data_IF_260298980756
#
_entry.id   IF_260298980756
#
_cell.length_a   1.000
_cell.length_b   1.000
_cell.length_c   1.000
_cell.angle_alpha   90.00
_cell.angle_beta   90.00
_cell.angle_gamma   90.00
#
_symmetry.space_group_name_H-M   'P 1'
#
loop_
_entity.id
_entity.type
_entity.pdbx_description
1 polymer ?
#
# COMPACT_ATOMS: atom_id res chain seq x y z
N UNK A 1 20.38 5.13 28.88
CA UNK A 1 19.66 5.18 27.24
C UNK A 1 18.99 6.09 27.93
N UNK A 2 19.08 6.92 26.38
CA UNK A 2 17.89 8.28 26.27
C UNK A 2 16.79 7.74 25.13
N UNK A 3 15.83 8.21 25.14
CA UNK A 3 14.49 7.92 24.65
C UNK A 3 14.39 9.35 24.17
N UNK A 4 13.51 9.64 22.92
CA UNK A 4 13.37 10.85 22.21
C UNK A 4 12.17 10.46 21.40
N UNK A 5 10.90 10.89 21.46
CA UNK A 5 9.77 10.64 20.52
C UNK A 5 9.61 12.10 19.77
N UNK A 6 9.39 11.45 18.35
CA UNK A 6 8.99 12.98 17.23
C UNK A 6 9.91 13.40 17.05
N UNK A 7 11.63 13.50 17.72
CA UNK A 7 12.70 14.14 17.25
C UNK A 7 13.00 14.33 15.96
N UNK A 8 13.34 15.56 15.41
CA UNK A 8 13.26 15.60 13.99
C UNK A 8 12.32 14.93 13.18
N UNK A 9 11.43 14.82 13.71
CA UNK A 9 10.09 13.77 12.65
C UNK A 9 10.32 12.66 12.89
N UNK A 10 11.16 12.18 13.61
CA UNK A 10 11.45 10.44 13.44
C UNK A 10 10.18 10.32 14.77
N UNK A 11 9.88 9.55 14.19
CA UNK A 11 8.51 8.59 15.72
C UNK A 11 9.33 8.48 16.72
N UNK A 12 10.49 8.05 16.84
CA UNK A 12 10.91 7.32 17.93
C UNK A 12 12.66 7.21 17.72
N UNK A 13 13.32 7.73 18.32
CA UNK A 13 14.65 7.61 18.40
C UNK A 13 15.37 7.45 19.80
N UNK A 14 16.04 5.91 19.90
CA UNK A 14 16.68 5.14 20.81
C UNK A 14 18.67 5.54 21.28
N UNK A 15 18.91 6.24 21.35
CA UNK A 15 20.47 6.60 22.23
C UNK A 15 21.14 5.86 23.30
N UNK A 16 21.94 4.96 23.08
CA UNK A 16 23.13 4.49 24.21
C UNK A 16 24.65 4.75 24.18
N UNK A 17 25.22 4.78 25.07
CA UNK A 17 26.30 5.61 25.31
C UNK A 17 27.50 4.19 24.18
N UNK A 18 27.26 3.25 24.68
CA UNK A 18 27.81 2.13 23.98
C UNK A 18 27.37 1.44 22.63
N UNK A 19 26.14 1.77 22.04
CA UNK A 19 25.80 1.30 21.40
C UNK A 19 25.07 2.27 20.41
N UNK A 20 24.81 1.89 19.15
CA UNK A 20 24.78 2.05 17.54
C UNK A 20 23.02 2.81 18.02
N UNK A 21 22.78 4.24 17.81
CA UNK A 21 21.48 4.82 17.79
C UNK A 21 20.73 3.49 17.17
N UNK A 22 19.13 3.77 17.51
CA UNK A 22 17.97 3.12 16.89
C UNK A 22 16.82 3.87 16.73
N UNK A 23 16.40 4.18 15.13
CA UNK A 23 15.30 4.39 14.73
C UNK A 23 14.42 3.75 14.35
N UNK A 24 13.31 3.99 15.30
CA UNK A 24 11.53 3.12 15.06
C UNK A 24 10.84 4.20 14.26
N UNK A 25 10.49 4.00 12.91
CA UNK A 25 9.02 4.41 12.54
C UNK A 25 7.97 3.21 12.93
N UNK A 26 6.79 3.83 13.47
CA UNK A 26 6.16 3.33 13.92
C UNK A 26 4.45 3.63 13.19
N UNK A 27 3.83 2.16 12.41
CA UNK A 27 2.82 2.17 12.07
C UNK A 27 1.84 1.14 12.45
N UNK A 28 1.33 1.89 12.93
CA UNK A 28 -0.01 1.14 13.79
C UNK A 28 -1.00 1.23 12.80
N UNK A 29 -1.41 2.22 12.07
CA UNK A 29 -3.07 2.28 11.32
C UNK A 29 -2.60 3.47 9.97
N UNK A 30 -1.65 3.30 9.43
CA UNK A 30 -1.38 3.53 8.32
C UNK A 30 -0.33 2.65 8.20
N UNK A 31 -0.65 2.47 6.17
CA UNK A 31 0.17 1.55 5.47
C UNK A 31 1.68 2.20 5.33
N UNK A 32 2.60 0.87 5.52
CA UNK A 32 4.18 1.59 5.19
C UNK A 32 4.33 2.05 4.03
N UNK A 33 5.19 2.53 3.78
CA UNK A 33 4.85 3.29 2.13
C UNK A 33 6.95 3.48 2.28
N UNK A 34 7.78 2.55 1.15
CA UNK A 34 8.69 3.08 0.87
C UNK A 34 9.46 4.46 0.77
N UNK A 35 8.78 5.14 -0.42
CA UNK A 35 9.06 6.71 -0.34
C UNK A 35 8.93 7.26 1.02
N UNK A 36 8.69 7.38 2.28
CA UNK A 36 8.34 7.55 3.25
C UNK A 36 9.84 6.96 4.07
N UNK A 37 10.10 5.91 4.02
CA UNK A 37 11.61 5.19 4.71
C UNK A 37 12.62 6.09 3.94
N UNK A 38 12.67 6.40 2.68
CA UNK A 38 13.58 6.75 2.02
C UNK A 38 13.43 8.20 2.21
N UNK A 39 12.67 9.21 2.98
CA UNK A 39 12.62 10.39 3.28
C UNK A 39 13.19 10.54 4.84
N UNK A 40 12.99 9.32 5.37
CA UNK A 40 13.66 9.45 7.11
C UNK A 40 15.08 8.72 6.83
N UNK A 41 15.68 8.12 5.90
CA UNK A 41 17.32 7.57 5.56
C UNK A 41 17.87 8.79 5.38
N UNK A 42 17.02 9.94 4.59
CA UNK A 42 17.58 11.08 4.42
C UNK A 42 17.70 11.60 5.43
N UNK A 43 16.92 11.96 6.46
CA UNK A 43 17.00 12.56 7.66
C UNK A 43 17.82 12.06 8.43
N UNK A 44 18.13 10.66 8.84
CA UNK A 44 19.34 10.05 9.34
C UNK A 44 20.46 10.35 8.96
N UNK A 45 20.58 10.51 7.56
CA UNK A 45 22.06 10.80 7.06
C UNK A 45 22.35 12.08 7.50
N UNK A 46 21.40 12.89 7.79
CA UNK A 46 21.87 14.48 7.72
C UNK A 46 22.26 14.85 9.39
N UNK A 47 21.60 13.48 10.00
CA UNK A 47 22.02 14.45 11.83
C UNK A 47 23.11 13.54 11.91
N UNK A 48 24.26 14.30 12.45
CA UNK A 48 25.24 14.15 12.61
C UNK A 48 25.33 13.46 13.99
N UNK A 49 24.37 13.29 14.63
CA UNK A 49 24.29 12.88 16.13
C UNK A 49 23.55 11.51 15.63
N UNK A 50 23.26 10.74 15.08
CA UNK A 50 22.92 9.45 14.35
C UNK A 50 23.95 8.97 13.16
N UNK A 51 24.75 8.77 13.74
CA UNK A 51 25.90 8.06 13.07
C UNK A 51 25.47 6.83 11.84
N UNK A 52 26.93 6.41 11.06
CA UNK A 52 26.78 5.46 9.68
C UNK A 52 25.67 4.32 10.38
N UNK A 53 26.04 3.72 11.53
CA UNK A 53 26.01 2.58 12.43
C UNK A 53 24.35 2.36 12.80
N UNK A 54 23.66 3.92 12.18
CA UNK A 54 22.48 3.61 13.16
C UNK A 54 21.33 2.93 12.62
N UNK A 55 20.85 1.95 13.30
CA UNK A 55 19.91 0.63 12.59
C UNK A 55 18.63 1.36 12.98
N UNK A 56 17.89 1.04 11.69
CA UNK A 56 16.11 1.36 11.39
C UNK A 56 15.54 0.60 11.54
N UNK A 57 14.16 0.56 11.99
CA UNK A 57 13.22 -0.51 12.03
C UNK A 57 12.27 -0.07 11.98
N UNK A 58 11.37 -0.77 10.88
CA UNK A 58 9.73 -0.49 10.81
C UNK A 58 9.04 -1.16 11.51
N UNK A 59 8.16 -0.27 12.50
CA UNK A 59 7.23 -1.14 13.14
C UNK A 59 6.07 -1.08 12.64
N UNK A 60 5.34 -2.20 12.42
CA UNK A 60 3.89 -2.21 12.08
C UNK A 60 3.34 -3.34 12.43
N UNK A 61 1.80 -3.01 12.25
CA UNK A 61 0.67 -4.31 12.40
C UNK A 61 0.75 -4.68 10.50
N UNK A 62 0.86 -3.91 9.74
CA UNK A 62 0.90 -4.54 8.30
C UNK A 62 2.26 -5.35 8.08
N UNK A 63 1.97 -6.50 7.72
CA UNK A 63 3.33 -7.21 6.93
C UNK A 63 3.84 -6.33 5.43
N UNK A 64 4.68 -5.66 5.46
CA UNK A 64 4.94 -4.43 4.29
C UNK A 64 5.03 -5.49 3.05
N UNK A 65 5.67 -6.76 2.99
CA UNK A 65 5.79 -7.61 1.79
C UNK A 65 7.32 -8.29 1.93
N UNK A 66 7.61 -7.50 2.83
CA UNK A 66 9.61 -7.00 3.22
C UNK A 66 10.09 -7.44 4.29
N UNK A 67 10.91 -8.54 4.81
CA UNK A 67 11.83 -8.50 5.86
C UNK A 67 12.96 -7.24 5.92
N UNK A 68 13.48 -6.69 5.33
CA UNK A 68 14.87 -5.95 5.17
C UNK A 68 14.22 -4.82 3.56
N UNK A 69 14.02 -3.28 3.72
CA UNK A 69 14.15 -2.80 2.65
C UNK A 69 15.63 -2.02 2.69
N UNK A 70 15.97 -1.51 1.97
CA UNK A 70 17.35 -0.58 1.66
C UNK A 70 17.17 0.53 0.96
N UNK A 71 17.10 1.87 1.61
CA UNK A 71 16.50 2.83 1.40
C UNK A 71 17.35 3.79 0.30
N UNK A 72 16.50 4.15 -0.82
CA UNK A 72 17.56 5.31 -1.91
C UNK A 72 18.59 5.70 -1.22
N UNK A 73 19.96 5.98 -2.04
CA UNK A 73 21.34 7.34 -1.80
C UNK A 73 22.42 6.27 -0.45
N UNK A 74 23.34 7.14 -0.54
CA UNK A 74 24.39 6.98 0.08
C UNK A 74 24.33 7.58 1.26
N UNK A 75 25.09 7.39 2.67
CA UNK A 75 25.07 5.41 2.87
C UNK A 75 23.48 5.12 2.42
N UNK A 76 23.66 3.67 2.41
CA UNK A 76 22.57 2.91 2.64
C UNK A 76 22.27 2.73 4.23
N UNK A 77 20.64 2.98 3.77
CA UNK A 77 20.22 2.82 5.32
C UNK A 77 18.89 1.61 5.22
N UNK A 78 19.18 0.44 6.27
CA UNK A 78 18.57 -0.98 6.22
C UNK A 78 17.66 -0.86 6.66
N UNK A 79 16.43 -0.63 6.73
CA UNK A 79 15.00 -0.58 7.57
C UNK A 79 14.92 -2.13 7.86
N UNK A 80 14.49 -2.53 8.89
CA UNK A 80 14.08 -3.92 8.90
C UNK A 80 12.68 -4.22 9.77
N UNK A 81 11.62 -4.73 9.14
CA UNK A 81 10.47 -5.04 9.61
C UNK A 81 10.23 -6.01 10.58
N UNK A 82 9.63 -5.43 12.03
CA UNK A 82 9.42 -6.02 13.28
C UNK A 82 8.01 -5.95 12.92
N UNK A 83 7.06 -6.50 13.13
CA UNK A 83 5.75 -6.57 13.77
C UNK A 83 5.42 -6.77 15.01
N UNK A 84 4.21 -5.70 15.39
CA UNK A 84 3.63 -5.54 16.96
C UNK A 84 3.62 -6.85 17.70
N UNK A 85 3.52 -8.18 17.23
CA UNK A 85 3.15 -9.58 17.25
C UNK A 85 4.54 -9.71 18.43
N UNK A 86 5.84 -9.70 16.92
CA UNK A 86 7.07 -9.69 17.25
C UNK A 86 7.90 -9.00 18.59
N UNK A 87 7.59 -7.45 18.87
CA UNK A 87 7.67 -6.95 19.83
C UNK A 87 7.01 -7.73 21.00
N UNK A 88 6.03 -8.14 21.28
CA UNK A 88 4.59 -7.64 21.80
C UNK A 88 6.07 -9.44 22.71
N UNK A 89 6.10 -9.94 21.42
CA UNK A 89 6.39 -11.54 22.15
C UNK A 89 7.99 -11.55 22.66
N UNK A 90 8.88 -10.71 22.50
CA UNK A 90 10.01 -9.87 22.32
C UNK A 90 10.18 -9.59 24.03
N UNK A 91 9.01 -8.59 24.16
CA UNK A 91 9.03 -7.72 25.71
C UNK A 91 8.73 -8.91 26.65
N UNK A 92 7.59 -9.48 26.26
CA UNK A 92 7.04 -10.69 26.90
C UNK A 92 7.76 -11.91 27.58
N UNK A 93 8.91 -11.89 27.03
CA UNK A 93 9.83 -12.65 27.56
C UNK A 93 10.80 -12.30 28.37
N UNK A 94 11.33 -10.70 28.19
CA UNK A 94 12.42 -10.33 29.04
C UNK A 94 11.86 -9.41 30.17
N UNK A 95 10.75 -10.07 30.50
CA UNK A 95 9.98 -9.18 31.88
C UNK A 95 9.94 -10.28 33.36
N UNK A 96 11.49 -9.09 34.02
CA UNK A 96 11.06 -10.15 35.58
C UNK A 96 10.24 -10.57 35.84
N UNK A 97 10.38 -11.32 37.07
CA UNK A 97 9.65 -11.79 37.75
C UNK A 97 8.97 -11.03 38.86
N UNK A 98 8.02 -10.57 39.06
CA UNK A 98 7.79 -9.30 40.29
C UNK A 98 6.37 -8.59 39.58
N UNK A 99 6.02 -7.98 40.82
CA UNK A 99 4.52 -7.13 40.98
C UNK A 99 5.07 -5.46 40.34
N UNK A 100 5.12 -5.02 40.24
CA UNK A 100 5.11 -3.04 40.34
C UNK A 100 4.16 -3.08 39.32
N UNK A 101 3.67 -1.67 39.92
CA UNK A 101 2.79 -0.72 38.70
C UNK A 101 3.28 -1.03 37.51
N UNK A 102 4.48 -0.23 37.31
CA UNK A 102 5.35 -0.12 36.31
C UNK A 102 5.54 -1.41 34.98
N UNK A 103 5.79 -2.53 35.75
CA UNK A 103 5.86 -3.65 35.45
C UNK A 103 4.19 -4.38 34.68
N UNK A 104 3.48 -4.36 35.59
CA UNK A 104 1.60 -4.61 35.24
C UNK A 104 1.21 -3.47 34.14
N UNK A 105 1.73 -2.52 34.35
CA UNK A 105 1.39 -1.29 33.10
C UNK A 105 2.29 -1.84 31.52
N UNK A 106 3.39 -2.13 31.53
CA UNK A 106 4.31 -2.54 30.50
C UNK A 106 3.45 -4.00 30.05
N UNK A 107 3.12 -5.03 30.70
CA UNK A 107 2.37 -6.24 30.50
C UNK A 107 0.92 -6.43 29.89
N UNK A 108 -0.03 -4.81 30.50
CA UNK A 108 -1.21 -4.18 29.55
C UNK A 108 -0.86 -4.14 28.60
N UNK A 109 -0.04 -3.18 27.74
CA UNK A 109 0.57 -2.86 26.74
C UNK A 109 1.06 -4.19 25.50
N UNK A 110 2.00 -5.04 26.43
CA UNK A 110 2.20 -6.24 25.60
C UNK A 110 1.33 -6.64 25.31
N UNK A 111 0.11 -7.00 26.03
CA UNK A 111 -1.57 -7.84 25.66
C UNK A 111 -2.08 -7.21 24.68
N UNK A 112 -2.24 -5.85 24.87
CA UNK A 112 -3.02 -5.13 23.99
C UNK A 112 -1.91 -5.22 22.25
N UNK A 113 -1.07 -4.82 22.39
CA UNK A 113 0.07 -5.26 20.79
C UNK A 113 -0.52 -6.51 20.56
N UNK A 114 -0.47 -7.87 21.40
CA UNK A 114 -0.51 -8.82 21.19
C UNK A 114 -2.65 -9.23 20.35
N UNK A 115 -3.33 -8.53 20.92
CA UNK A 115 -4.59 -8.39 20.99
C UNK A 115 -4.63 -7.40 19.22
N UNK A 116 -4.05 -6.52 19.10
CA UNK A 116 -4.20 -6.02 17.67
C UNK A 116 -3.58 -6.47 16.86
N UNK A 117 -2.16 -7.17 16.84
CA UNK A 117 -1.88 -8.15 16.20
C UNK A 117 -2.87 -9.30 15.37
N UNK A 118 -3.06 -9.77 16.60
CA UNK A 118 -4.57 -11.18 16.57
C UNK A 118 -5.43 -10.26 15.38
N UNK A 119 -6.01 -9.25 15.79
CA UNK A 119 -6.98 -8.65 14.49
C UNK A 119 -6.61 -8.27 13.49
N UNK A 120 -4.99 -7.99 13.41
CA UNK A 120 -4.05 -7.63 12.11
C UNK A 120 -4.36 -8.78 11.37
N UNK A 121 -3.93 -10.48 11.87
CA UNK A 121 -4.22 -11.55 11.30
C UNK A 121 -4.96 -11.99 11.03
N UNK A 122 -6.36 -11.59 11.22
CA UNK A 122 -7.79 -11.86 11.06
C UNK A 122 -7.97 -11.58 9.70
N UNK A 123 -7.31 -10.12 8.79
CA UNK A 123 -7.35 -9.52 7.88
C UNK A 123 -6.92 -10.21 7.16
N UNK A 124 -5.83 -10.92 7.17
CA UNK A 124 -5.14 -11.87 5.60
C UNK A 124 -5.96 -12.57 5.02
N UNK A 125 -5.70 -12.86 3.93
CA UNK A 125 -6.17 -13.81 2.87
C UNK A 125 -6.11 -15.26 2.84
N UNK A 126 -7.08 -15.92 3.21
CA UNK A 126 -6.81 -17.62 3.82
C UNK A 126 -7.89 -17.93 2.85
N UNK A 127 -8.95 -17.75 2.09
CA UNK A 127 -9.60 -17.99 1.26
C UNK A 127 -9.95 -16.95 0.01
N UNK A 128 -9.44 -17.08 -1.14
CA UNK A 128 -9.96 -16.59 -3.03
C UNK A 128 -10.96 -15.68 -2.93
N UNK A 129 -12.29 -16.80 -2.19
CA UNK A 129 -13.67 -16.30 -2.07
C UNK A 129 -14.15 -15.60 -0.97
N UNK A 130 -12.65 -14.56 -0.32
CA UNK A 130 -13.16 -13.57 0.49
C UNK A 130 -13.31 -12.26 -0.54
N UNK A 131 -13.93 -11.21 0.28
CA UNK A 131 -14.54 -10.33 -0.73
C UNK A 131 -13.14 -9.18 -0.56
N UNK A 132 -13.19 -8.34 -1.81
CA UNK A 132 -11.43 -7.76 -1.56
C UNK A 132 -11.67 -6.86 -0.44
N UNK A 133 -12.82 -5.89 -0.06
CA UNK A 133 -12.87 -5.22 0.86
C UNK A 133 -13.97 -5.97 1.95
N UNK A 134 -13.46 -5.19 3.23
CA UNK A 134 -14.89 -5.96 4.23
C UNK A 134 -15.85 -4.63 4.49
N UNK A 135 -16.46 -4.84 3.52
CA UNK A 135 -17.47 -3.72 3.45
C UNK A 135 -19.17 -3.72 4.26
N UNK A 136 -19.28 -5.20 4.91
CA UNK A 136 -20.31 -5.29 5.64
C UNK A 136 -20.06 -4.58 7.18
N UNK A 137 -19.40 -4.75 7.82
CA UNK A 137 -19.15 -4.38 9.21
C UNK A 137 -18.86 -3.14 9.72
N UNK A 138 -18.16 -1.93 8.92
CA UNK A 138 -18.03 -0.90 8.51
C UNK A 138 -19.06 0.27 9.49
N UNK A 139 -20.35 -0.26 8.55
CA UNK A 139 -21.56 0.79 8.63
C UNK A 139 -22.01 0.66 10.18
N UNK A 140 -21.69 -0.57 11.21
CA UNK A 140 -22.17 -0.78 12.54
C UNK A 140 -21.18 -0.07 13.55
N UNK A 141 -20.12 -0.35 13.41
CA UNK A 141 -19.34 -0.05 14.35
C UNK A 141 -19.00 1.24 14.12
N UNK A 142 -18.80 1.46 15.63
CA UNK A 142 -19.30 2.65 16.32
C UNK A 142 -17.39 3.59 16.36
N UNK A 143 -16.65 2.47 16.12
CA UNK A 143 -15.37 3.44 15.84
C UNK A 143 -14.61 3.46 14.73
N UNK A 144 -14.92 4.84 13.94
CA UNK A 144 -14.00 5.19 12.61
C UNK A 144 -13.02 5.09 12.30
N UNK A 145 -11.80 5.13 13.73
CA UNK A 145 -11.06 5.12 13.42
C UNK A 145 -10.50 3.95 13.24
N UNK A 146 -11.04 3.14 14.30
CA UNK A 146 -10.26 1.60 14.26
C UNK A 146 -11.13 0.77 12.99
N UNK A 147 -11.98 1.51 12.02
CA UNK A 147 -12.26 0.70 10.97
C UNK A 147 -11.89 1.51 9.95
N UNK A 148 -11.15 2.30 9.88
CA UNK A 148 -10.32 2.77 8.89
C UNK A 148 -8.65 2.02 8.71
N UNK A 149 -8.76 2.60 9.94
CA UNK A 149 -7.09 1.04 9.94
C UNK A 149 -7.59 -0.03 9.38
N UNK A 150 -8.47 -1.11 9.96
CA UNK A 150 -8.46 -2.15 9.75
C UNK A 150 -8.66 -2.26 8.07
N UNK A 151 -9.31 -1.04 7.35
CA UNK A 151 -9.82 -0.72 5.85
C UNK A 151 -8.53 -0.91 5.12
N UNK A 152 -7.83 -0.10 5.90
CA UNK A 152 -5.96 -0.22 5.48
C UNK A 152 -5.46 -1.14 5.01
N UNK A 153 -5.56 -2.25 6.14
CA UNK A 153 -4.76 -3.22 6.44
C UNK A 153 -5.25 -4.13 5.58
N UNK A 154 -6.48 -4.53 5.46
CA UNK A 154 -7.05 -5.44 4.71
C UNK A 154 -6.97 -4.66 3.26
N UNK A 155 -6.81 -3.57 2.72
CA UNK A 155 -6.44 -3.21 1.45
C UNK A 155 -4.51 -3.47 0.77
N UNK A 156 -3.80 -3.11 2.09
CA UNK A 156 -2.81 -3.56 2.10
C UNK A 156 -2.07 -4.88 1.95
N UNK A 157 -2.90 -5.93 3.05
CA UNK A 157 -3.07 -7.68 2.36
C UNK A 157 -3.30 -7.41 1.31
N UNK A 158 -4.47 -7.19 0.77
CA UNK A 158 -5.08 -7.72 -0.72
C UNK A 158 -3.95 -7.66 -1.78
N UNK A 159 -3.30 -5.90 -1.42
CA UNK A 159 -2.21 -6.18 -2.57
C UNK A 159 -1.10 -6.52 -2.51
N UNK A 160 -0.43 -6.96 -1.26
CA UNK A 160 0.52 -8.23 -1.19
C UNK A 160 0.68 -9.03 -1.43
N UNK A 161 -0.82 -9.71 -1.53
CA UNK A 161 -1.25 -11.31 -1.92
C UNK A 161 -1.23 -11.34 -3.25
N UNK A 162 -1.78 -10.59 -4.27
CA UNK A 162 -1.82 -9.84 -5.56
C UNK A 162 -0.43 -9.91 -5.61
N UNK A 163 0.09 -9.39 -5.40
CA UNK A 163 1.81 -9.35 -6.21
C UNK A 163 1.97 -10.68 -5.87
N UNK A 164 2.03 -11.21 -4.52
CA UNK A 164 2.70 -12.61 -4.84
C UNK A 164 2.12 -13.79 -6.39
N UNK A 165 1.03 -13.38 -6.06
CA UNK A 165 0.33 -13.98 -7.11
C UNK A 165 0.63 -13.92 -9.16
N UNK A 166 1.16 -12.48 -9.18
CA UNK A 166 0.97 -11.98 -10.80
C UNK A 166 2.81 -12.71 -10.91
N UNK A 167 2.98 -13.20 -12.43
CA UNK A 167 4.10 -13.54 -12.33
C UNK A 167 5.09 -12.31 -12.68
N UNK A 168 5.90 -12.46 -12.66
CA UNK A 168 7.62 -11.80 -12.67
C UNK A 168 7.35 -10.95 -14.33
N UNK A 169 7.15 -9.84 -15.12
CA UNK A 169 7.32 -9.10 -16.14
C UNK A 169 8.41 -8.57 -16.56
N UNK A 170 8.87 -8.28 -17.52
CA UNK A 170 10.16 -7.60 -18.31
C UNK A 170 9.54 -5.88 -17.93
N UNK A 171 8.12 -5.39 -17.92
CA UNK A 171 7.64 -4.41 -17.65
C UNK A 171 7.54 -4.40 -16.41
N UNK A 172 8.18 -2.85 -15.81
CA UNK A 172 8.46 -2.64 -14.29
C UNK A 172 7.09 -2.24 -13.98
N UNK A 173 6.81 -2.96 -12.58
CA UNK A 173 5.64 -2.78 -11.80
C UNK A 173 5.49 -2.58 -10.45
N UNK A 174 4.10 -1.62 -9.64
CA UNK A 174 4.67 -1.84 -8.37
C UNK A 174 2.77 -2.05 -7.84
N UNK A 175 2.84 -2.33 -6.92
CA UNK A 175 1.33 -2.53 -6.18
C UNK A 175 1.57 -1.67 -4.63
N UNK A 176 0.45 -1.18 -4.65
CA UNK A 176 0.15 -0.53 -3.80
C UNK A 176 -1.37 -0.21 -2.95
N UNK A 177 -0.86 -0.29 -1.71
CA UNK A 177 -2.10 -0.04 -0.73
C UNK A 177 -2.47 1.47 -0.37
N UNK A 178 -3.85 1.96 -0.13
CA UNK A 178 -4.07 3.52 -0.18
C UNK A 178 -5.50 3.78 0.54
N UNK A 179 -5.83 5.08 0.83
CA UNK A 179 -6.89 5.21 1.68
C UNK A 179 -7.06 6.27 1.02
N UNK A 180 -8.43 6.62 0.62
CA UNK A 180 -9.25 8.19 -0.35
C UNK A 180 -10.39 8.36 -0.01
N UNK A 181 -10.61 9.89 0.22
CA UNK A 181 -12.38 9.71 0.42
C UNK A 181 -13.18 8.60 1.06
N UNK A 182 -12.30 8.34 2.41
CA UNK A 182 -13.12 7.05 2.92
C UNK A 182 -13.44 5.69 2.82
N UNK A 183 -12.55 5.72 1.75
CA UNK A 183 -12.52 3.83 0.85
C UNK A 183 -11.30 3.85 0.92
N UNK A 184 -11.44 2.46 0.80
CA UNK A 184 -9.90 1.82 0.40
C UNK A 184 -9.51 1.66 -1.06
N UNK A 185 -8.45 1.62 -1.44
CA UNK A 185 -7.85 1.90 -2.74
C UNK A 185 -6.64 0.86 -2.92
N UNK A 186 -7.03 -0.26 -3.72
CA UNK A 186 -5.18 -0.99 -4.35
C UNK A 186 -5.65 -0.88 -5.69
N UNK A 187 -3.57 -0.80 -5.95
CA UNK A 187 -3.56 -0.33 -7.58
C UNK A 187 -2.61 -1.09 -8.05
N UNK A 188 -2.58 -1.36 -9.13
CA UNK A 188 -1.15 -1.54 -9.30
C UNK A 188 -1.18 -1.21 -11.14
N UNK A 189 0.27 -0.65 -10.76
CA UNK A 189 0.51 0.33 -12.26
C UNK A 189 2.25 -0.50 -12.70
N UNK A 190 2.16 0.24 -14.04
CA UNK A 190 2.80 -0.49 -15.23
C UNK A 190 3.91 0.32 -15.59
N UNK A 191 4.41 0.56 -15.39
CA UNK A 191 5.66 1.80 -16.30
C UNK A 191 5.39 1.36 -17.80
N UNK A 192 5.20 2.12 -18.87
CA UNK A 192 5.24 2.04 -20.09
C UNK A 192 6.06 2.87 -20.86
N UNK A 193 7.00 3.06 -21.67
CA UNK A 193 8.17 3.92 -21.84
C UNK A 193 9.05 3.98 -20.82
N UNK A 194 9.92 5.09 -21.29
CA UNK A 194 10.89 5.91 -20.60
C UNK A 194 10.95 7.36 -20.65
N UNK A 195 11.92 7.94 -19.85
CA UNK A 195 12.08 9.38 -19.55
C UNK A 195 10.83 10.09 -19.77
N UNK A 196 10.87 10.86 -20.67
CA UNK A 196 9.89 11.97 -20.49
C UNK A 196 8.52 11.29 -20.85
N UNK A 197 8.00 10.13 -21.43
CA UNK A 197 7.40 9.66 -21.68
C UNK A 197 6.74 8.64 -21.02
N UNK A 198 7.47 8.48 -19.80
CA UNK A 198 6.92 7.64 -18.75
C UNK A 198 5.68 7.40 -18.16
N UNK A 199 4.55 6.66 -18.95
CA UNK A 199 3.22 6.57 -19.05
C UNK A 199 3.39 5.45 -18.00
N UNK A 200 2.40 5.42 -17.14
CA UNK A 200 1.99 4.34 -16.28
C UNK A 200 0.40 4.82 -16.82
N UNK A 201 0.28 3.14 -16.94
CA UNK A 201 -1.00 2.35 -17.06
C UNK A 201 -1.22 1.48 -16.32
N UNK A 202 -2.71 0.96 -15.55
CA UNK A 202 -2.86 0.06 -14.22
C UNK A 202 -4.20 0.22 -13.89
N UNK A 203 -4.88 -0.54 -12.89
CA UNK A 203 -5.98 -1.07 -12.92
C UNK A 203 -5.86 -0.82 -10.91
N UNK A 204 -6.90 0.07 -11.01
CA UNK A 204 -6.93 0.43 -9.64
C UNK A 204 -8.55 -0.36 -8.74
N UNK A 205 -9.12 -0.92 -7.53
CA UNK A 205 -10.04 -1.22 -6.99
C UNK A 205 -10.15 -0.23 -6.05
N UNK A 206 -10.98 0.31 -5.79
CA UNK A 206 -11.52 1.44 -5.04
C UNK A 206 -13.36 1.81 -4.91
N UNK A 207 -13.50 1.26 -3.68
CA UNK A 207 -15.19 0.84 -3.18
C UNK A 207 -15.50 -0.30 -4.20
N UNK A 208 -16.42 0.13 -4.50
CA UNK A 208 -16.95 -0.60 -5.39
C UNK A 208 -16.53 -0.76 -6.88
N UNK A 209 -15.68 0.07 -7.34
CA UNK A 209 -15.31 0.28 -8.54
C UNK A 209 -13.90 -0.78 -9.06
N UNK A 210 -14.09 -1.56 -10.24
CA UNK A 210 -12.87 -1.70 -10.87
C UNK A 210 -12.59 -0.50 -12.13
N UNK A 211 -11.34 -0.36 -11.93
CA UNK A 211 -11.03 1.08 -13.14
C UNK A 211 -9.98 0.40 -13.48
N UNK A 212 -9.76 0.49 -15.17
CA UNK A 212 -8.67 0.75 -15.75
C UNK A 212 -8.07 2.11 -15.95
N UNK A 213 -7.03 2.83 -15.77
CA UNK A 213 -6.36 4.00 -15.93
C UNK A 213 -5.09 4.06 -16.22
N UNK A 214 -4.78 5.21 -16.75
CA UNK A 214 -3.32 5.89 -17.47
C UNK A 214 -2.90 7.34 -16.50
N UNK A 215 -1.83 7.44 -16.07
CA UNK A 215 -0.91 8.28 -15.42
C UNK A 215 0.05 8.98 -16.77
N UNK A 216 -0.29 10.07 -16.90
CA UNK A 216 0.29 10.93 -18.27
C UNK A 216 0.91 12.77 -17.58
N UNK A 217 2.18 12.29 -17.03
CA UNK A 217 2.96 12.91 -16.56
C UNK A 217 3.57 14.31 -17.40
N UNK A 218 3.95 13.65 -19.04
CA UNK A 218 4.34 15.31 -20.18
C UNK A 218 2.84 15.96 -20.58
N UNK A 219 1.55 15.25 -19.47
CA UNK A 219 0.27 15.99 -20.15
C UNK A 219 0.17 16.93 -18.44
N UNK A 220 0.67 16.76 -17.51
CA UNK A 220 0.37 17.53 -16.52
C UNK A 220 -0.47 18.96 -16.31
N UNK A 221 -1.61 18.83 -15.96
CA UNK A 221 -1.94 20.66 -15.67
C UNK A 221 -3.49 20.51 -15.43
N UNK A 222 -4.48 21.61 -15.47
CA UNK A 222 -5.42 21.93 -15.07
C UNK A 222 -6.27 22.17 -16.46
N UNK A 223 -4.94 22.79 -17.46
CA UNK A 223 -6.07 23.34 -18.63
C UNK A 223 -7.04 22.44 -19.40
N UNK A 224 -7.73 23.16 -20.38
CA UNK A 224 -9.14 22.50 -21.01
C UNK A 224 -8.19 21.69 -22.51
N UNK A 225 -7.35 22.37 -22.87
CA UNK A 225 -5.97 21.92 -23.64
C UNK A 225 -5.68 20.64 -22.90
N UNK A 226 -4.74 20.71 -22.34
CA UNK A 226 -3.95 19.36 -21.31
C UNK A 226 -5.19 18.33 -20.89
N UNK A 227 -6.58 18.65 -20.94
CA UNK A 227 -7.73 17.44 -20.58
C UNK A 227 -7.95 16.65 -21.82
N UNK A 228 -8.07 17.65 -22.67
CA UNK A 228 -8.55 17.37 -24.03
C UNK A 228 -7.67 16.33 -24.59
N UNK A 229 -6.31 16.69 -24.41
CA UNK A 229 -5.17 16.12 -24.54
C UNK A 229 -5.38 14.46 -24.14
N UNK A 230 -4.97 14.57 -23.20
CA UNK A 230 -5.40 13.32 -22.29
C UNK A 230 -6.08 12.58 -22.48
N UNK A 231 -7.78 13.09 -23.01
CA UNK A 231 -8.72 11.87 -23.58
C UNK A 231 -8.26 11.75 -24.60
N UNK A 232 -7.70 12.65 -25.62
CA UNK A 232 -7.14 11.98 -26.30
C UNK A 232 -6.30 10.82 -27.09
N UNK A 233 -5.28 10.99 -26.20
CA UNK A 233 -4.17 9.69 -25.50
C UNK A 233 -5.20 8.63 -25.33
N UNK A 234 -6.01 9.06 -24.23
CA UNK A 234 -7.11 7.45 -24.09
C UNK A 234 -7.55 7.09 -25.08
N UNK A 235 -8.17 7.88 -26.31
CA UNK A 235 -9.08 7.08 -27.71
C UNK A 235 -7.83 6.57 -28.34
N UNK A 236 -6.23 6.70 -28.55
CA UNK A 236 -5.46 6.56 -29.39
C UNK A 236 -4.58 4.99 -28.45
N UNK A 237 -4.96 5.02 -27.05
CA UNK A 237 -4.26 3.73 -26.54
C UNK A 237 -5.29 2.89 -25.83
N UNK A 238 -6.63 2.42 -26.79
CA UNK A 238 -8.11 1.85 -26.38
C UNK A 238 -7.35 0.57 -25.31
N UNK A 239 -6.38 0.31 -25.96
CA UNK A 239 -5.71 -1.16 -25.42
C UNK A 239 -5.74 -1.65 -23.72
N UNK A 240 -5.13 -0.11 -23.09
CA UNK A 240 -5.01 -0.10 -22.02
C UNK A 240 -6.54 -0.16 -21.11
N UNK A 241 -7.61 0.34 -22.02
CA UNK A 241 -8.42 0.59 -21.19
C UNK A 241 -9.78 -0.74 -21.46
N UNK A 242 -9.56 -1.77 -22.32
CA UNK A 242 -10.46 -2.78 -22.79
C UNK A 242 -10.64 -3.99 -21.52
N UNK A 243 -12.17 -3.38 -21.16
CA UNK A 243 -12.47 -4.12 -20.73
C UNK A 243 -13.24 -5.92 -20.62
N UNK A 244 -13.53 -5.88 -22.41
CA UNK A 244 -13.58 -7.07 -22.80
C UNK A 244 -13.16 -8.21 -22.33
N UNK A 245 -11.82 -8.45 -22.61
CA UNK A 245 -11.48 -9.63 -22.10
C UNK A 245 -11.42 -10.21 -20.49
N UNK A 246 -11.55 -9.02 -19.38
CA UNK A 246 -11.82 -8.94 -18.21
C UNK A 246 -13.23 -9.51 -17.89
N UNK A 247 -14.53 -9.07 -18.50
CA UNK A 247 -15.35 -8.93 -18.20
C UNK A 247 -16.04 -10.21 -17.99
N UNK A 248 -15.30 -11.08 -18.90
CA UNK A 248 -15.73 -12.83 -18.42
C UNK A 248 -15.34 -13.72 -17.30
N UNK A 249 -14.28 -12.91 -16.89
CA UNK A 249 -13.59 -13.24 -15.67
C UNK A 249 -14.71 -13.19 -14.36
N UNK A 250 -15.03 -12.03 -14.48
CA UNK A 250 -16.18 -12.17 -13.27
C UNK A 250 -17.78 -12.41 -13.91
N UNK A 251 -18.31 -12.63 -14.99
CA UNK A 251 -19.37 -13.34 -15.31
C UNK A 251 -20.58 -12.03 -15.92
N UNK A 252 -19.55 -10.93 -16.27
CA UNK A 252 -20.54 -9.46 -16.89
C UNK A 252 -20.53 -9.97 -18.11
N UNK A 253 -21.96 -9.30 -18.69
CA UNK A 253 -22.05 -9.48 -19.70
C UNK A 253 -21.42 -8.38 -20.60
N UNK A 254 -20.84 -8.08 -22.19
CA UNK A 254 -20.55 -7.54 -22.93
C UNK A 254 -21.08 -5.83 -22.56
N UNK A 255 -22.47 -6.21 -22.72
CA UNK A 255 -23.19 -4.52 -22.37
C UNK A 255 -22.81 -4.08 -21.06
N UNK A 256 -22.76 -5.10 -20.02
CA UNK A 256 -21.95 -3.92 -18.71
C UNK A 256 -20.61 -3.85 -18.67
N UNK A 257 -19.83 -3.98 -19.28
CA UNK A 257 -18.32 -3.82 -19.56
C UNK A 257 -18.11 -2.72 -20.43
N UNK A 258 -19.19 -2.18 -21.32
CA UNK A 258 -18.85 -1.02 -22.10
C UNK A 258 -18.91 0.33 -21.42
N UNK A 259 -18.05 1.26 -20.89
CA UNK A 259 -18.67 2.64 -20.43
C UNK A 259 -19.59 3.08 -21.48
N UNK A 260 -21.01 3.69 -21.33
CA UNK A 260 -21.86 4.09 -22.17
C UNK A 260 -21.24 4.91 -23.26
N UNK A 261 -20.23 5.45 -22.67
CA UNK A 261 -19.59 6.99 -23.85
C UNK A 261 -18.11 6.61 -24.39
N UNK A 262 -17.33 6.78 -25.32
CA UNK A 262 -16.20 7.39 -25.68
C UNK A 262 -15.82 8.40 -24.54
N UNK A 263 -16.05 8.77 -23.20
CA UNK A 263 -15.70 9.42 -22.57
C UNK A 263 -14.78 9.26 -21.56
N UNK A 264 -13.79 9.21 -21.26
CA UNK A 264 -12.61 9.40 -19.97
C UNK A 264 -13.22 9.92 -18.91
N UNK A 265 -13.60 9.42 -17.43
CA UNK A 265 -13.05 10.02 -16.23
C UNK A 265 -11.66 10.16 -15.89
N UNK A 266 -11.63 11.47 -15.17
CA UNK A 266 -10.38 12.11 -15.25
C UNK A 266 -10.47 12.74 -13.79
N UNK A 267 -8.93 12.58 -13.28
CA UNK A 267 -8.59 13.63 -12.04
C UNK A 267 -7.29 14.43 -12.09
N UNK A 268 -7.49 15.47 -12.07
CA UNK A 268 -6.26 16.65 -12.28
C UNK A 268 -5.08 16.37 -11.06
N UNK A 269 -3.91 16.29 -11.77
CA UNK A 269 -4.08 16.59 -13.26
C UNK A 269 -3.45 15.89 -14.39
N UNK A 270 -2.77 14.75 -13.90
CA UNK A 270 -2.32 13.99 -14.99
C UNK A 270 -3.20 12.36 -15.05
N UNK A 271 -4.21 11.97 -14.49
CA UNK A 271 -5.09 10.50 -14.55
C UNK A 271 -6.31 10.67 -15.47
N UNK A 272 -6.02 9.92 -16.06
CA UNK A 272 -7.61 8.99 -16.61
C UNK A 272 -8.07 8.09 -16.46
N UNK A 273 -9.09 7.37 -16.43
CA UNK A 273 -9.41 6.33 -15.92
C UNK A 273 -11.01 5.76 -16.55
N UNK A 274 -11.45 4.98 -16.70
CA UNK A 274 -12.70 4.03 -16.81
C UNK A 274 -12.96 2.97 -16.07
N UNK A 275 -14.14 3.19 -16.09
CA UNK A 275 -14.71 1.70 -14.40
C UNK A 275 -15.77 0.58 -14.68
N UNK A 276 -15.95 -0.04 -14.52
CA UNK A 276 -16.81 -1.27 -14.09
C UNK A 276 -17.62 -0.91 -12.61
N UNK A 277 -18.82 -1.24 -12.33
CA UNK A 277 -18.81 -1.30 -10.82
C UNK A 277 -19.02 -3.23 -10.58
N UNK A 278 -18.20 -3.36 -9.57
CA UNK A 278 -18.49 -4.70 -9.16
C UNK A 278 -18.17 -4.92 -7.79
N UNK A 279 -19.90 -4.71 -6.96
CA UNK A 279 -19.42 -4.86 -5.73
C UNK A 279 -19.19 -5.79 -4.96
N UNK A 280 -18.96 -7.05 -5.25
CA UNK A 280 -19.09 -8.29 -4.99
C UNK A 280 -17.42 -8.54 -5.19
N UNK A 281 -16.95 -8.32 -5.58
CA UNK A 281 -15.21 -8.53 -6.09
C UNK A 281 -14.72 -9.69 -4.85
N UNK A 282 -14.32 -10.41 -5.29
CA UNK A 282 -13.18 -11.60 -4.35
C UNK A 282 -12.07 -11.40 -4.59
N UNK A 283 -11.44 -11.61 -3.76
CA UNK A 283 -9.50 -11.51 -3.75
C UNK A 283 -9.39 -12.33 -4.97
N UNK A 284 -10.05 -13.84 -5.25
CA UNK A 284 -9.92 -14.36 -6.40
C UNK A 284 -10.08 -13.83 -7.71
N UNK A 285 -11.37 -13.45 -7.83
CA UNK A 285 -11.66 -13.26 -9.01
C UNK A 285 -10.69 -11.56 -9.46
N UNK A 286 -10.55 -10.96 -8.50
CA UNK A 286 -9.30 -9.43 -8.21
C UNK A 286 -8.35 -10.40 -8.89
N UNK A 287 -7.18 -11.43 -8.73
CA UNK A 287 -6.25 -12.58 -8.68
C UNK A 287 -6.14 -12.23 -10.56
N UNK A 288 -7.43 -12.77 -10.67
CA UNK A 288 -7.70 -13.64 -12.45
C UNK A 288 -7.33 -11.90 -13.05
N UNK A 289 -8.41 -10.95 -12.90
CA UNK A 289 -8.37 -9.78 -13.46
C UNK A 289 -7.06 -9.00 -13.77
N UNK A 290 -5.89 -9.47 -12.93
CA UNK A 290 -4.80 -8.69 -12.50
C UNK A 290 -4.02 -9.41 -13.46
N UNK A 291 -3.76 -10.68 -13.66
CA UNK A 291 -2.90 -11.94 -14.11
C UNK A 291 -3.47 -11.13 -15.58
N UNK A 292 -4.90 -11.58 -15.86
CA UNK A 292 -5.34 -11.00 -17.21
C UNK A 292 -5.13 -9.61 -17.73
N UNK A 293 -4.97 -8.82 -17.35
CA UNK A 293 -4.68 -7.30 -17.20
C UNK A 293 -2.73 -7.45 -17.96
N UNK A 294 -2.20 -8.02 -17.13
CA UNK A 294 -0.88 -7.97 -17.13
C UNK A 294 -0.53 -8.83 -18.63
N UNK A 295 -1.57 -10.09 -18.76
CA UNK A 295 -1.26 -10.94 -20.15
C UNK A 295 -1.03 -9.87 -21.06
N UNK A 296 -2.37 -8.91 -21.26
CA UNK A 296 -3.19 -8.24 -22.34
C UNK A 296 -2.23 -6.88 -22.56
N UNK A 297 -1.53 -6.57 -21.59
CA UNK A 297 -0.48 -5.39 -21.75
C UNK A 297 0.74 -5.88 -23.09
N UNK A 298 0.73 -4.51 -23.77
CA UNK A 298 1.57 -4.77 -25.11
C UNK A 298 3.03 -5.36 -24.58
N UNK A 299 3.73 -5.74 -25.36
CA UNK A 299 5.12 -5.77 -24.92
C UNK A 299 6.10 -4.53 -25.56
N UNK A 300 6.66 -4.22 -24.55
CA UNK A 300 7.57 -3.12 -24.84
C UNK A 300 8.49 -3.13 -25.91
N UNK A 301 8.59 -2.89 -27.16
CA UNK A 301 9.36 -2.94 -28.10
C UNK A 301 10.20 -1.98 -28.34
#
# INVERSE_FOLDING_TARGET
>A
MRAQREWQHLDLVLSWTNRPPLVVENKVFSIPRQDQLDGYAQKIRKLKTLGPETRAILLSLGDPGWRKYTSVGEPDVDWHFVSYGELAARLASQFPSGQSYELETARRYVQLAQQLQKLADLLQIDDESEPVFISGWAAEADDKQLMTAVSKLRALYVSNFIDKQIPSSETSRSASAGFTRATPIVEFTYSIGSGDDDVRVGWQVQGQQFRLFAVLPHLDGRTEDLRAARSRWGLENRQYFDFGSLAEIVGLSVRDTVPANDTFNRYDPDFIYKYLKMPDLTVGELVQLAKRYQADLPDND
#
